data_IF_482286288940
#
_entry.id   IF_482286288940
#
_cell.length_a   1.000
_cell.length_b   1.000
_cell.length_c   1.000
_cell.angle_alpha   90.00
_cell.angle_beta   90.00
_cell.angle_gamma   90.00
#
_symmetry.space_group_name_H-M   'P 1'
#
loop_
_entity.id
_entity.type
_entity.pdbx_description
1 polymer ?
#
# COMPACT_ATOMS: atom_id res chain seq x y z
N UNK A 1 -18.66 -9.17 -11.84
CA UNK A 1 -17.73 -9.47 -10.61
C UNK A 1 -16.82 -8.54 -9.85
N UNK A 2 -18.00 -8.05 -8.80
CA UNK A 2 -17.02 -6.97 -7.80
C UNK A 2 -15.53 -7.60 -7.04
N UNK A 3 -14.72 -7.52 -6.87
CA UNK A 3 -13.42 -7.88 -6.04
C UNK A 3 -14.20 -7.87 -4.87
N UNK A 4 -13.84 -9.07 -4.33
CA UNK A 4 -13.49 -9.35 -3.33
C UNK A 4 -12.29 -9.13 -2.45
N UNK A 5 -11.32 -8.02 -2.88
CA UNK A 5 -10.64 -7.56 -2.10
C UNK A 5 -10.78 -5.67 -2.08
N UNK A 6 -9.97 -5.02 -1.42
CA UNK A 6 -10.33 -3.59 -1.81
C UNK A 6 -8.94 -3.08 -2.85
N UNK A 7 -9.41 -2.33 -3.44
CA UNK A 7 -8.46 -1.21 -4.59
C UNK A 7 -8.31 0.05 -4.43
N UNK A 8 -6.85 0.09 -4.99
CA UNK A 8 -6.61 1.41 -4.99
C UNK A 8 -7.71 2.43 -6.13
N UNK A 9 -8.51 3.61 -5.34
CA UNK A 9 -8.78 4.62 -6.45
C UNK A 9 -8.53 5.51 -6.01
N UNK A 10 -7.24 6.08 -5.39
CA UNK A 10 -6.94 7.31 -5.39
C UNK A 10 -5.50 7.32 -5.04
N UNK A 11 -3.98 7.99 -5.36
CA UNK A 11 -2.80 8.18 -5.24
C UNK A 11 -2.22 9.53 -4.91
N UNK A 12 -2.02 10.27 -4.01
CA UNK A 12 -1.67 11.71 -4.03
C UNK A 12 -0.49 11.66 -3.25
N UNK A 13 0.55 12.20 -3.38
CA UNK A 13 1.52 12.46 -3.24
C UNK A 13 1.62 13.64 -2.12
N UNK A 14 1.63 13.48 -0.76
CA UNK A 14 1.75 14.74 0.03
C UNK A 14 2.98 14.39 1.01
N UNK A 15 2.94 15.65 1.98
CA UNK A 15 4.06 15.79 3.10
C UNK A 15 3.93 14.69 3.90
N UNK A 16 5.16 13.81 4.38
CA UNK A 16 5.46 12.72 4.93
C UNK A 16 5.57 13.57 6.70
N UNK A 17 5.23 12.56 7.39
CA UNK A 17 5.62 12.49 8.80
C UNK A 17 6.67 13.47 9.33
N UNK A 18 7.98 12.89 8.15
CA UNK A 18 9.80 13.03 8.40
C UNK A 18 10.25 14.10 7.28
N UNK A 19 9.10 14.60 7.25
CA UNK A 19 9.62 16.35 5.95
C UNK A 19 10.33 15.43 4.59
N UNK A 20 9.90 13.93 5.07
CA UNK A 20 10.11 13.32 3.06
C UNK A 20 8.76 13.23 2.54
N UNK A 21 8.48 12.83 1.29
CA UNK A 21 7.32 12.88 0.02
C UNK A 21 6.93 11.41 0.63
N UNK A 22 5.82 11.67 0.95
CA UNK A 22 5.05 10.40 1.29
C UNK A 22 4.11 10.30 0.24
N UNK A 23 3.14 9.18 -0.51
CA UNK A 23 2.10 8.66 -1.49
C UNK A 23 1.10 8.69 0.02
N UNK A 24 -0.14 8.95 -0.41
CA UNK A 24 -1.66 8.49 0.54
C UNK A 24 -2.16 7.84 -0.51
N UNK A 25 -2.45 6.81 -0.47
CA UNK A 25 -3.36 6.01 -1.27
C UNK A 25 -4.44 5.72 -0.48
N UNK A 26 -5.96 5.83 -1.11
CA UNK A 26 -6.79 5.33 -1.33
C UNK A 26 -7.21 4.59 -1.50
N UNK A 27 -7.93 3.70 -0.22
CA UNK A 27 -8.86 1.94 -1.17
C UNK A 27 -9.99 2.06 -0.48
N UNK A 28 -10.80 2.07 -2.16
CA UNK A 28 -12.24 1.03 -1.13
C UNK A 28 -12.25 -0.32 -1.51
N UNK A 29 -13.04 -0.32 -0.58
CA UNK A 29 -13.48 -1.75 -0.04
C UNK A 29 -14.47 -2.18 -0.42
N UNK A 30 -15.20 -3.43 -0.80
CA UNK A 30 -16.19 -4.16 -1.54
C UNK A 30 -17.12 -3.62 -0.65
N UNK A 31 -17.23 -3.74 0.45
CA UNK A 31 -18.50 -2.98 1.38
C UNK A 31 -18.86 -1.43 1.21
N UNK A 32 -18.28 -1.03 0.07
CA UNK A 32 -17.79 0.46 0.26
C UNK A 32 -17.16 0.89 1.07
N UNK A 33 -16.78 0.82 2.16
CA UNK A 33 -15.72 1.08 3.13
C UNK A 33 -14.41 2.17 2.02
N UNK A 34 -13.70 3.17 2.71
CA UNK A 34 -12.53 3.83 2.44
C UNK A 34 -11.86 3.79 3.97
N UNK A 35 -10.56 3.66 3.11
CA UNK A 35 -9.85 4.00 4.05
C UNK A 35 -8.00 5.10 3.78
N UNK A 36 -7.52 5.23 4.07
CA UNK A 36 -6.44 6.16 3.68
C UNK A 36 -5.56 5.31 3.91
N UNK A 37 -4.21 5.20 3.21
CA UNK A 37 -2.73 4.28 3.94
C UNK A 37 -1.67 5.18 3.28
N UNK A 38 -0.88 6.05 4.04
CA UNK A 38 1.06 6.31 3.62
C UNK A 38 1.54 5.72 3.64
N UNK A 39 2.39 5.65 2.39
CA UNK A 39 3.56 4.52 1.92
C UNK A 39 4.61 5.23 1.45
N UNK A 40 5.89 5.12 2.12
CA UNK A 40 7.39 5.76 1.65
C UNK A 40 7.49 5.64 0.51
N UNK A 41 8.65 6.24 0.34
CA UNK A 41 9.03 6.41 -1.49
C UNK A 41 9.82 4.89 -1.92
N UNK A 42 10.45 4.40 -0.70
CA UNK A 42 10.90 2.92 -0.73
C UNK A 42 9.44 1.86 -1.05
N UNK A 43 8.74 1.65 -0.16
CA UNK A 43 7.77 1.53 -0.22
C UNK A 43 6.71 1.70 -1.06
N UNK A 44 6.62 2.65 -2.02
CA UNK A 44 6.22 3.21 -3.26
C UNK A 44 6.80 2.45 -4.81
N UNK A 45 8.50 2.39 -4.25
CA UNK A 45 9.33 2.17 -5.53
C UNK A 45 9.01 0.72 -6.06
N UNK A 46 9.01 0.00 -4.63
CA UNK A 46 8.67 -1.56 -4.73
C UNK A 46 7.15 -1.51 -5.41
N UNK A 47 6.29 -1.28 -4.72
CA UNK A 47 4.40 -1.02 -5.63
C UNK A 47 4.35 -1.25 -6.20
N UNK A 48 5.45 0.03 -7.46
CA UNK A 48 4.96 0.06 -8.94
C UNK A 48 5.80 -1.20 -9.45
N UNK A 49 6.85 -1.38 -9.14
CA UNK A 49 7.61 -2.37 -9.77
C UNK A 49 6.72 -3.70 -9.66
N UNK A 50 6.29 -4.13 -8.83
CA UNK A 50 5.21 -4.83 -8.39
C UNK A 50 4.20 -5.24 -9.25
N UNK A 51 3.52 -3.81 -8.90
CA UNK A 51 2.22 -3.64 -10.42
C UNK A 51 2.70 -3.55 -11.43
N UNK A 52 4.12 -3.76 -12.00
CA UNK A 52 4.51 -3.46 -13.59
C UNK A 52 4.72 -2.30 -14.16
N UNK A 53 4.30 -1.28 -13.42
CA UNK A 53 3.88 0.30 -13.76
C UNK A 53 4.90 1.37 -13.51
N UNK A 54 4.60 2.04 -14.39
CA UNK A 54 6.06 3.67 -14.26
C UNK A 54 5.58 4.71 -13.35
N UNK A 55 4.36 4.70 -13.31
CA UNK A 55 3.94 5.74 -12.54
C UNK A 55 2.60 6.11 -11.49
N UNK A 56 1.89 6.96 -10.86
CA UNK A 56 1.15 6.74 -9.37
C UNK A 56 -0.17 6.37 -9.94
N UNK A 57 -0.29 6.90 -11.48
CA UNK A 57 -1.59 7.14 -11.74
C UNK A 57 -1.84 5.17 -11.99
N UNK A 58 -0.65 4.50 -12.39
CA UNK A 58 -1.17 3.14 -12.82
C UNK A 58 -1.24 2.01 -12.12
N UNK A 59 -1.44 2.57 -10.38
CA UNK A 59 -1.82 2.13 -9.05
C UNK A 59 -2.87 1.95 -8.89
N UNK A 60 -4.21 3.23 -9.80
CA UNK A 60 -5.29 3.22 -9.55
C UNK A 60 -6.16 1.63 -10.49
N UNK A 61 -6.77 0.90 -9.82
CA UNK A 61 -7.46 0.19 -10.02
C UNK A 61 -6.83 -1.49 -9.50
N UNK A 62 -5.76 -1.03 -9.15
CA UNK A 62 -4.98 -2.15 -8.59
C UNK A 62 -5.34 -2.86 -7.25
N UNK A 63 -5.13 -3.87 -7.05
CA UNK A 63 -5.59 -5.06 -5.99
C UNK A 63 -4.36 -3.96 -4.53
N UNK A 64 -4.95 -3.82 -3.54
CA UNK A 64 -4.46 -3.39 -2.40
C UNK A 64 -3.42 -3.94 -1.99
N UNK A 65 -3.15 -5.24 -2.68
CA UNK A 65 -2.05 -5.99 -2.31
C UNK A 65 -0.73 -5.76 -2.75
N UNK A 66 -0.97 -5.39 -4.24
CA UNK A 66 0.29 -4.63 -4.82
C UNK A 66 1.49 -3.76 -3.78
N UNK A 67 0.92 -2.86 -2.53
CA UNK A 67 1.23 -2.04 -1.93
C UNK A 67 1.89 -3.04 -0.32
N UNK A 68 1.12 -3.99 -0.52
CA UNK A 68 2.20 -4.79 0.94
C UNK A 68 3.45 -5.93 0.52
N UNK A 69 3.66 -5.79 -0.87
CA UNK A 69 5.00 -6.25 -1.70
C UNK A 69 5.94 -4.83 -1.20
N UNK A 70 5.38 -3.09 -0.95
CA UNK A 70 6.16 -2.58 -0.41
C UNK A 70 6.59 -2.06 1.05
N UNK A 71 5.43 -2.72 1.31
CA UNK A 71 5.69 -2.10 3.27
C UNK A 71 5.84 -3.01 3.88
N UNK A 72 7.28 -2.70 4.21
CA UNK A 72 8.10 -2.76 5.42
C UNK A 72 7.28 -2.91 6.40
N UNK A 73 6.72 -4.05 6.83
CA UNK A 73 5.71 -3.26 8.41
C UNK A 73 6.65 -4.20 9.84
N UNK A 74 7.06 -3.58 10.43
CA UNK A 74 7.74 -3.72 11.38
C UNK A 74 6.84 -3.83 12.38
N UNK A 75 5.79 -4.94 12.22
CA UNK A 75 4.95 -5.33 13.50
C UNK A 75 3.57 -6.22 12.39
N UNK A 76 3.76 -6.33 11.60
CA UNK A 76 2.60 -7.00 10.85
C UNK A 76 3.58 -8.96 11.36
N UNK A 77 3.06 -9.30 12.37
CA UNK A 77 3.18 -10.66 12.69
C UNK A 77 2.51 -11.67 11.97
N UNK A 78 2.97 -12.56 10.82
CA UNK A 78 2.26 -13.27 10.01
C UNK A 78 1.98 -14.35 11.18
N UNK A 79 0.57 -15.33 11.33
CA UNK A 79 0.26 -16.21 12.79
C UNK A 79 1.19 -17.08 11.69
N UNK A 80 2.53 -17.82 12.24
CA UNK A 80 3.47 -18.46 12.57
C UNK A 80 5.19 -18.71 12.26
N UNK A 81 5.08 -16.95 12.61
CA UNK A 81 6.75 -16.62 12.78
C UNK A 81 7.80 -16.69 14.27
N UNK A 82 8.22 -17.67 14.76
CA UNK A 82 8.68 -17.64 16.20
C UNK A 82 9.41 -16.42 16.28
N UNK A 83 8.68 -15.93 17.48
CA UNK A 83 9.50 -14.62 18.31
C UNK A 83 10.79 -15.22 18.79
N UNK A 84 12.18 -14.47 18.23
CA UNK A 84 13.59 -15.19 18.49
C UNK A 84 13.35 -13.98 19.57
N UNK A 85 13.28 -14.40 21.04
CA UNK A 85 13.42 -13.46 22.07
C UNK A 85 15.54 -13.90 22.53
N UNK A 86 15.73 -12.57 22.21
CA UNK A 86 16.77 -12.35 23.32
C UNK A 86 17.44 -11.74 24.65
#
# INVERSE_FOLDING_TARGET
MQPDEPIIVSCVVGPGHDGRAEVVAELLYPNGGRSWLSIGEEALSRAVDAAGVTSLDGLTGQPWTVLVAGLDMPGLNMPGQPISTT
#
